data_IF_518092112766
#
_entry.id   IF_518092112766
#
_cell.length_a   1.000
_cell.length_b   1.000
_cell.length_c   1.000
_cell.angle_alpha   90.00
_cell.angle_beta   90.00
_cell.angle_gamma   90.00
#
_symmetry.space_group_name_H-M   'P 1'
#
loop_
_entity.id
_entity.type
_entity.pdbx_description
1 polymer ?
#
# COMPACT_ATOMS: atom_id res chain seq x y z
N UNK A 1 -2.90 -5.61 -30.63
CA UNK A 1 -3.66 -6.66 -31.20
C UNK A 1 -4.32 -7.34 -30.08
N UNK A 2 -5.29 -7.98 -30.51
CA UNK A 2 -6.61 -8.62 -29.44
C UNK A 2 -6.14 -9.47 -28.31
N UNK A 3 -6.69 -8.90 -26.88
CA UNK A 3 -6.43 -9.65 -26.07
C UNK A 3 -7.48 -11.04 -26.03
N UNK A 4 -7.13 -12.25 -26.18
CA UNK A 4 -7.46 -13.24 -25.52
C UNK A 4 -8.12 -13.01 -24.18
N UNK A 5 -9.70 -13.65 -24.26
CA UNK A 5 -9.73 -13.97 -22.61
C UNK A 5 -9.24 -14.97 -21.91
N UNK A 6 -8.69 -15.53 -22.39
CA UNK A 6 -7.44 -16.87 -21.51
C UNK A 6 -6.15 -15.69 -20.64
N UNK A 7 -6.09 -14.97 -22.42
CA UNK A 7 -4.54 -13.45 -21.67
C UNK A 7 -5.28 -13.02 -20.89
N UNK A 8 -6.06 -12.23 -20.66
CA UNK A 8 -6.71 -11.50 -19.97
C UNK A 8 -6.73 -12.07 -18.73
N UNK A 9 -7.24 -12.86 -18.37
CA UNK A 9 -7.87 -13.64 -17.17
C UNK A 9 -6.28 -14.00 -16.48
N UNK A 10 -5.62 -14.60 -17.27
CA UNK A 10 -3.81 -14.65 -16.51
C UNK A 10 -2.98 -13.12 -16.71
N UNK A 11 -3.15 -11.88 -17.26
CA UNK A 11 -3.00 -10.92 -16.76
C UNK A 11 -3.63 -10.04 -15.94
N UNK A 12 -4.89 -10.67 -15.17
CA UNK A 12 -5.39 -10.65 -14.40
C UNK A 12 -4.75 -11.22 -12.92
N UNK A 13 -4.50 -12.40 -13.19
CA UNK A 13 -3.91 -13.43 -12.28
C UNK A 13 -2.78 -12.72 -11.46
N UNK A 14 -1.32 -12.06 -12.42
CA UNK A 14 -0.52 -11.69 -12.38
C UNK A 14 -0.34 -10.54 -11.84
N UNK A 15 -2.16 -9.80 -11.83
CA UNK A 15 -2.08 -8.38 -11.07
C UNK A 15 -2.45 -8.70 -9.93
N UNK A 16 -3.21 -9.81 -9.60
CA UNK A 16 -3.61 -10.50 -8.37
C UNK A 16 -2.23 -11.01 -7.06
N UNK A 17 -1.30 -11.29 -8.02
CA UNK A 17 -0.11 -11.82 -7.45
C UNK A 17 0.68 -10.90 -7.06
N UNK A 18 0.78 -9.61 -7.84
CA UNK A 18 1.62 -8.20 -7.34
C UNK A 18 0.60 -7.62 -5.87
N UNK A 19 -0.50 -7.36 -6.05
CA UNK A 19 -1.41 -6.99 -5.04
C UNK A 19 -1.39 -7.63 -3.64
N UNK A 20 -1.04 -8.54 -3.99
CA UNK A 20 -1.23 -9.52 -2.23
C UNK A 20 0.24 -9.55 -2.03
N UNK A 21 0.67 -9.15 -0.29
CA UNK A 21 1.91 -8.91 0.18
C UNK A 21 2.32 -10.54 0.15
N UNK A 22 1.10 -12.08 0.74
CA UNK A 22 1.79 -13.03 0.73
C UNK A 22 0.58 -13.89 -0.09
N UNK A 23 0.12 -13.58 -1.45
CA UNK A 23 -0.77 -14.52 -2.04
C UNK A 23 -0.60 -15.98 -1.04
N UNK A 24 -1.71 -16.66 -0.75
CA UNK A 24 -1.66 -17.78 -0.15
C UNK A 24 -0.58 -18.02 0.78
N UNK A 25 0.49 -19.12 0.14
CA UNK A 25 1.85 -19.23 0.58
C UNK A 25 2.84 -18.92 0.03
N UNK A 26 2.70 -18.01 -0.93
CA UNK A 26 3.80 -17.48 -1.50
C UNK A 26 4.18 -15.89 -0.67
N UNK A 27 5.20 -16.41 -0.02
CA UNK A 27 5.95 -15.17 0.59
C UNK A 27 6.64 -14.02 0.24
N UNK A 28 6.79 -13.96 -1.47
CA UNK A 28 7.29 -13.38 -2.51
C UNK A 28 6.40 -12.38 -3.61
N UNK A 29 5.12 -12.27 -3.02
CA UNK A 29 4.27 -11.83 -3.76
C UNK A 29 4.95 -10.05 -4.33
N UNK A 30 3.98 -9.58 -2.96
CA UNK A 30 4.21 -7.80 -3.34
C UNK A 30 4.82 -7.32 -4.01
N UNK A 31 6.36 -7.44 -3.07
CA UNK A 31 7.69 -6.72 -3.48
C UNK A 31 8.49 -6.99 -4.53
N UNK A 32 8.12 -7.93 -5.32
CA UNK A 32 8.50 -8.16 -6.37
C UNK A 32 7.87 -8.73 -7.56
N UNK A 33 6.67 -8.98 -7.33
CA UNK A 33 5.90 -8.63 -8.89
C UNK A 33 4.51 -7.31 -8.85
N UNK A 34 4.48 -6.52 -7.80
CA UNK A 34 4.19 -4.94 -8.53
C UNK A 34 4.99 -4.37 -9.03
N UNK A 35 6.27 -4.90 -8.95
CA UNK A 35 7.17 -3.51 -9.45
C UNK A 35 6.72 -3.63 -11.37
N UNK A 36 6.77 -2.42 -11.81
CA UNK A 36 6.31 -3.04 -13.46
C UNK A 36 7.08 -3.60 -14.43
N UNK A 37 9.12 -3.62 -13.72
CA UNK A 37 9.37 -4.25 -14.61
C UNK A 37 9.34 -5.69 -14.27
N UNK A 38 8.85 -6.00 -13.59
CA UNK A 38 8.66 -7.95 -13.34
C UNK A 38 7.38 -8.20 -13.76
N UNK A 39 6.44 -7.25 -13.43
CA UNK A 39 4.72 -7.24 -14.28
C UNK A 39 4.63 -7.35 -15.40
N UNK A 40 5.26 -6.21 -16.08
CA UNK A 40 5.75 -5.68 -17.34
C UNK A 40 6.37 -7.23 -18.30
N UNK A 41 7.38 -7.74 -17.48
CA UNK A 41 8.00 -9.15 -17.96
C UNK A 41 6.60 -10.03 -18.24
N UNK A 42 6.41 -10.42 -17.02
CA UNK A 42 5.29 -11.65 -16.75
C UNK A 42 4.02 -10.97 -17.89
N UNK A 43 3.59 -9.95 -18.31
CA UNK A 43 2.03 -9.84 -19.28
C UNK A 43 2.72 -9.77 -20.29
N UNK A 44 4.45 -9.55 -20.95
CA UNK A 44 4.85 -9.86 -22.00
C UNK A 44 5.22 -11.22 -22.49
N UNK A 45 5.36 -12.16 -21.61
CA UNK A 45 5.16 -13.56 -21.73
C UNK A 45 3.91 -14.17 -22.38
N UNK A 46 2.53 -13.58 -21.12
CA UNK A 46 1.86 -14.16 -21.59
C UNK A 46 0.87 -13.59 -22.83
N UNK A 47 1.78 -12.23 -23.59
CA UNK A 47 1.01 -12.11 -24.76
C UNK A 47 2.43 -12.18 -26.25
N UNK A 48 3.28 -13.13 -25.56
CA UNK A 48 4.31 -13.77 -26.56
C UNK A 48 5.06 -12.86 -27.02
N UNK A 49 5.59 -11.62 -26.26
CA UNK A 49 6.73 -10.40 -26.99
C UNK A 49 7.39 -9.99 -25.21
N UNK A 50 8.42 -11.21 -24.64
CA UNK A 50 8.99 -10.74 -23.61
C UNK A 50 9.71 -9.62 -23.21
N UNK A 51 10.52 -9.36 -24.25
CA UNK A 51 11.60 -8.47 -24.69
C UNK A 51 10.64 -6.87 -24.59
N UNK A 52 9.75 -6.56 -25.64
CA UNK A 52 9.05 -5.69 -25.46
C UNK A 52 8.45 -5.54 -24.56
N UNK A 53 7.46 -6.36 -23.70
CA UNK A 53 6.81 -6.14 -22.02
C UNK A 53 7.89 -5.91 -21.28
N UNK A 54 9.31 -6.57 -21.22
CA UNK A 54 10.28 -5.79 -19.93
C UNK A 54 10.59 -4.72 -20.53
N UNK A 55 10.89 -3.78 -21.80
CA UNK A 55 10.82 -2.54 -21.98
C UNK A 55 9.92 -1.55 -21.31
N UNK A 56 8.87 -2.15 -21.51
CA UNK A 56 7.77 -1.16 -21.93
C UNK A 56 7.06 -1.04 -20.28
N UNK A 57 7.85 -2.35 -19.20
CA UNK A 57 7.57 -2.17 -18.13
C UNK A 57 9.25 -1.68 -17.39
N UNK A 58 10.02 -1.71 -17.70
CA UNK A 58 11.34 -0.89 -17.16
C UNK A 58 10.89 0.67 -17.40
N UNK A 59 10.36 1.18 -18.51
CA UNK A 59 9.75 2.55 -18.68
C UNK A 59 9.01 2.81 -17.91
N UNK A 60 7.44 2.14 -17.54
CA UNK A 60 6.64 2.67 -16.59
C UNK A 60 7.56 2.61 -15.19
N UNK A 61 8.36 1.78 -14.90
CA UNK A 61 9.03 1.91 -13.90
C UNK A 61 9.71 2.77 -13.68
N UNK A 62 10.11 3.69 -14.28
CA UNK A 62 10.81 4.92 -14.11
C UNK A 62 10.53 5.84 -13.22
N UNK A 63 9.25 6.20 -13.70
CA UNK A 63 8.15 7.23 -12.82
C UNK A 63 8.11 6.81 -11.48
N UNK A 64 8.15 5.60 -11.23
CA UNK A 64 7.51 4.74 -9.93
C UNK A 64 8.94 4.47 -9.39
N UNK A 65 10.01 5.02 -9.14
CA UNK A 65 11.67 4.83 -8.59
C UNK A 65 11.21 5.28 -7.02
N UNK A 66 11.36 6.41 -7.03
CA UNK A 66 10.32 6.92 -5.70
C UNK A 66 9.51 6.74 -5.05
N UNK A 67 8.58 5.29 -5.37
CA UNK A 67 7.23 4.94 -4.87
C UNK A 67 8.01 4.22 -3.60
N UNK A 68 7.20 4.80 -2.18
CA UNK A 68 7.10 4.71 -1.02
C UNK A 68 5.62 4.37 -0.72
N UNK A 69 5.17 3.21 -0.23
CA UNK A 69 4.01 3.18 0.47
C UNK A 69 4.13 3.91 1.82
N UNK A 70 3.96 4.83 2.05
CA UNK A 70 4.22 5.46 3.43
C UNK A 70 2.36 6.04 3.99
N UNK A 71 2.09 4.44 4.66
CA UNK A 71 0.88 5.14 5.81
C UNK A 71 -0.49 4.79 4.44
N UNK A 72 -1.09 3.98 4.94
CA UNK A 72 -3.15 3.66 4.67
C UNK A 72 -2.96 2.92 3.18
N UNK A 73 -2.96 3.91 2.58
CA UNK A 73 -3.15 3.92 1.00
C UNK A 73 -1.95 4.93 0.20
N UNK A 74 -1.23 3.59 -0.91
CA UNK A 74 -0.49 4.18 -1.92
C UNK A 74 -0.97 5.67 -2.76
N UNK A 75 -0.65 6.52 -3.28
CA UNK A 75 -1.11 7.66 -3.92
C UNK A 75 -1.31 6.65 -5.50
N UNK A 76 -0.18 5.98 -5.57
CA UNK A 76 -0.65 5.46 -7.18
C UNK A 76 -0.35 3.89 -6.94
N UNK A 77 -1.08 3.11 -7.52
CA UNK A 77 -0.04 1.86 -7.52
C UNK A 77 0.43 1.07 -8.94
N UNK A 78 1.60 1.23 -8.80
CA UNK A 78 2.56 0.54 -9.76
C UNK A 78 2.30 -0.63 -9.90
N UNK A 79 1.78 -1.43 -8.93
CA UNK A 79 1.33 -3.02 -9.88
C UNK A 79 0.32 -2.82 -10.64
N UNK A 80 -0.89 -2.30 -10.96
CA UNK A 80 -1.91 -1.80 -12.06
C UNK A 80 -1.10 -1.69 -12.79
N UNK A 81 -0.69 -0.29 -12.63
CA UNK A 81 0.23 0.44 -13.96
C UNK A 81 0.76 -0.91 -15.09
N UNK A 82 2.06 -1.51 -14.18
CA UNK A 82 2.89 -2.16 -14.70
C UNK A 82 2.64 -3.41 -15.58
N UNK A 83 1.25 -4.17 -14.99
CA UNK A 83 0.49 -4.65 -15.51
C UNK A 83 -0.65 -4.54 -16.38
N UNK A 84 -1.88 -3.75 -16.40
CA UNK A 84 -2.28 -3.75 -17.26
C UNK A 84 -2.00 -2.19 -18.08
N UNK A 85 -1.01 -1.67 -18.19
CA UNK A 85 -0.56 -0.22 -18.81
C UNK A 85 -0.16 -0.66 -19.69
N UNK A 86 1.21 -2.26 -18.79
CA UNK A 86 1.94 -2.97 -20.21
C UNK A 86 1.06 -3.64 -21.21
N UNK A 87 0.11 -4.03 -20.33
CA UNK A 87 -0.65 -4.78 -21.55
C UNK A 87 -1.08 -4.08 -22.64
N UNK A 88 -1.98 -3.07 -22.47
CA UNK A 88 -2.56 -2.02 -23.38
C UNK A 88 -1.41 -1.37 -24.44
N UNK A 89 -0.31 -0.81 -23.33
CA UNK A 89 0.36 -0.51 -24.50
C UNK A 89 1.28 -1.31 -25.54
N UNK A 90 1.81 -2.27 -24.92
CA UNK A 90 1.97 -3.78 -26.15
C UNK A 90 0.71 -4.06 -27.04
N UNK A 91 -0.55 -3.73 -27.09
CA UNK A 91 -1.62 -4.36 -27.62
C UNK A 91 -1.57 -3.45 -28.56
N UNK A 92 -1.37 -2.13 -28.08
CA UNK A 92 -1.52 -0.77 -29.06
C UNK A 92 -0.39 -0.64 -29.88
N UNK A 93 0.62 -1.33 -29.42
CA UNK A 93 1.97 -1.31 -30.30
C UNK A 93 3.00 0.23 -30.03
N UNK A 94 2.92 0.92 -29.03
CA UNK A 94 3.17 2.46 -28.82
C UNK A 94 4.52 1.99 -28.31
N UNK A 95 5.40 3.18 -28.45
CA UNK A 95 6.58 3.42 -27.81
C UNK A 95 6.54 3.46 -26.47
N UNK A 96 8.17 3.18 -25.97
CA UNK A 96 7.92 2.93 -23.97
C UNK A 96 7.87 4.68 -23.69
N UNK A 97 7.83 5.31 -24.20
CA UNK A 97 7.03 7.03 -23.52
C UNK A 97 6.17 7.03 -23.86
N UNK A 98 5.45 6.76 -25.15
CA UNK A 98 3.97 6.76 -24.85
C UNK A 98 3.46 5.98 -23.71
N UNK A 99 4.24 4.69 -23.50
CA UNK A 99 3.53 3.30 -22.93
C UNK A 99 3.27 4.37 -21.03
N UNK A 100 3.54 5.06 -20.67
CA UNK A 100 4.22 5.79 -19.22
C UNK A 100 3.04 6.87 -19.64
N UNK A 101 2.64 7.30 -20.10
CA UNK A 101 1.12 8.24 -20.34
C UNK A 101 -0.02 7.51 -20.34
N UNK A 102 0.16 6.39 -20.84
CA UNK A 102 -0.80 5.34 -20.67
C UNK A 102 -1.19 4.46 -19.44
N UNK A 103 -0.11 4.14 -19.07
CA UNK A 103 0.31 3.66 -17.46
C UNK A 103 -0.40 4.52 -16.65
N UNK A 104 0.65 5.91 -16.31
CA UNK A 104 -0.26 6.52 -15.17
C UNK A 104 -1.30 6.99 -14.84
N UNK A 105 -2.50 7.43 -15.44
CA UNK A 105 -4.42 7.50 -15.01
C UNK A 105 -4.23 5.92 -14.87
N UNK A 106 -4.06 4.60 -15.20
CA UNK A 106 -3.65 3.20 -15.12
C UNK A 106 -3.56 3.02 -13.51
N UNK A 107 -2.47 3.68 -13.20
CA UNK A 107 -2.13 3.17 -11.78
C UNK A 107 -2.76 4.05 -10.35
N UNK A 108 -3.33 5.09 -10.55
CA UNK A 108 -4.29 5.84 -10.15
C UNK A 108 -5.29 4.99 -9.96
N UNK A 109 -6.13 4.72 -10.77
CA UNK A 109 -7.08 3.74 -11.34
C UNK A 109 -6.92 2.34 -9.72
N UNK A 110 -5.90 1.68 -9.98
CA UNK A 110 -5.16 0.99 -8.65
C UNK A 110 -5.82 1.87 -7.19
N UNK A 111 -5.35 2.75 -7.35
CA UNK A 111 -5.12 3.08 -5.78
C UNK A 111 -6.78 3.01 -5.28
N UNK A 112 -7.60 3.28 -5.96
CA UNK A 112 -9.18 3.26 -6.00
C UNK A 112 -9.62 1.61 -5.73
N UNK A 113 -9.17 0.51 -6.35
CA UNK A 113 -9.48 -0.61 -6.47
C UNK A 113 -8.61 -1.34 -5.44
N UNK A 114 -7.77 -0.58 -4.45
CA UNK A 114 -6.80 -1.02 -2.99
C UNK A 114 -7.46 -0.32 -2.18
N UNK A 115 -8.34 0.54 -1.96
CA UNK A 115 -8.86 1.45 -1.52
C UNK A 115 -10.50 0.52 -0.98
N UNK A 116 -11.00 0.23 -2.16
CA UNK A 116 -12.08 -0.61 -2.16
C UNK A 116 -11.56 -2.01 -1.27
N UNK A 117 -10.84 -2.58 -2.00
CA UNK A 117 -9.69 -3.69 -0.92
C UNK A 117 -9.84 -3.51 0.33
N UNK A 118 -9.12 -2.48 1.09
CA UNK A 118 -9.12 -2.26 2.45
C UNK A 118 -10.34 -1.93 3.30
N UNK A 119 -11.37 -1.40 2.57
CA UNK A 119 -12.61 -0.72 3.53
C UNK A 119 -13.42 -2.47 3.17
N UNK A 120 -13.13 -3.19 2.43
CA UNK A 120 -14.19 -4.40 2.08
C UNK A 120 -13.20 -5.17 3.54
N UNK A 121 -11.96 -5.27 3.61
CA UNK A 121 -11.57 -6.19 4.20
C UNK A 121 -11.45 -5.90 6.29
N UNK A 122 -11.93 -4.35 6.32
CA UNK A 122 -12.44 -3.90 7.66
C UNK A 122 -13.49 -4.98 8.12
N UNK A 123 -14.05 -5.16 7.36
CA UNK A 123 -15.56 -6.55 8.05
C UNK A 123 -14.59 -7.37 8.45
N UNK A 124 -13.45 -7.85 7.52
CA UNK A 124 -12.64 -9.67 7.92
C UNK A 124 -12.37 -8.77 9.48
N UNK A 125 -11.32 -7.84 9.31
CA UNK A 125 -11.03 -7.15 10.71
C UNK A 125 -11.51 -7.65 11.90
N UNK A 126 -13.16 -7.26 12.03
CA UNK A 126 -13.47 -7.64 13.37
C UNK A 126 -14.32 -8.93 13.38
N UNK A 127 -14.33 -9.53 12.07
CA UNK A 127 -14.34 -11.32 12.56
C UNK A 127 -13.89 -11.66 13.21
N UNK A 128 -11.77 -11.50 12.64
CA UNK A 128 -11.41 -11.70 13.44
C UNK A 128 -11.12 -11.49 15.24
N UNK A 129 -11.69 -10.75 15.40
CA UNK A 129 -11.50 -9.93 16.76
C UNK A 129 -12.92 -10.74 17.71
N UNK A 130 -14.06 -10.71 17.15
CA UNK A 130 -14.81 -12.07 17.52
C UNK A 130 -14.17 -13.17 17.81
N UNK A 131 -13.42 -13.69 16.88
CA UNK A 131 -13.24 -15.36 16.75
C UNK A 131 -11.61 -15.37 18.34
N UNK A 132 -10.88 -14.46 18.17
CA UNK A 132 -10.05 -13.95 19.32
C UNK A 132 -10.84 -13.91 20.51
N UNK A 133 -11.67 -13.10 21.10
CA UNK A 133 -12.33 -12.84 21.97
C UNK A 133 -12.78 -14.13 22.70
N UNK A 134 -13.05 -15.36 21.48
CA UNK A 134 -13.72 -16.85 21.76
C UNK A 134 -12.18 -17.68 22.38
N UNK A 135 -10.78 -17.28 22.02
CA UNK A 135 -10.07 -17.91 22.28
C UNK A 135 -9.72 -18.95 20.94
N UNK A 136 -10.73 -18.56 20.10
CA UNK A 136 -10.59 -19.66 18.81
C UNK A 136 -9.35 -19.76 17.92
N UNK A 137 -8.40 -19.79 17.48
CA UNK A 137 -7.34 -20.15 16.84
C UNK A 137 -7.72 -20.56 15.64
N UNK A 138 -8.58 -21.17 15.43
CA UNK A 138 -8.70 -21.88 14.04
C UNK A 138 -9.70 -20.95 12.95
N UNK A 139 -10.42 -20.64 13.66
CA UNK A 139 -11.62 -19.34 13.27
C UNK A 139 -10.58 -18.42 13.10
N UNK A 140 -9.80 -17.79 13.14
CA UNK A 140 -8.98 -16.93 13.26
C UNK A 140 -8.09 -17.01 12.24
N UNK A 141 -7.64 -18.50 12.26
CA UNK A 141 -6.61 -18.35 10.93
C UNK A 141 -7.40 -18.57 9.53
N UNK A 142 -8.54 -19.44 9.94
CA UNK A 142 -9.51 -18.92 8.47
C UNK A 142 -9.84 -17.84 8.35
N UNK A 143 -10.44 -17.25 9.13
CA UNK A 143 -10.86 -15.43 8.81
C UNK A 143 -10.16 -14.85 8.23
N UNK A 144 -8.81 -14.47 8.56
CA UNK A 144 -7.69 -14.18 8.38
C UNK A 144 -6.99 -14.36 6.95
N UNK A 145 -7.24 -15.85 6.62
CA UNK A 145 -6.73 -16.41 5.41
C UNK A 145 -7.27 -16.69 4.09
N UNK A 146 -8.62 -17.05 4.53
CA UNK A 146 -9.09 -17.63 3.29
C UNK A 146 -10.30 -16.48 2.38
N UNK A 147 -11.11 -15.86 3.23
CA UNK A 147 -11.98 -14.74 3.34
C UNK A 147 -11.33 -13.17 2.93
N UNK A 148 -10.20 -12.81 2.87
CA UNK A 148 -9.74 -12.06 2.59
C UNK A 148 -8.99 -12.13 1.22
N UNK A 149 -8.46 -13.73 1.03
CA UNK A 149 -7.84 -13.34 -0.21
C UNK A 149 -8.73 -13.91 -1.64
N UNK A 150 -9.73 -14.36 -1.30
CA UNK A 150 -11.01 -14.76 -2.02
C UNK A 150 -11.64 -13.26 -2.24
N UNK A 151 -11.62 -12.86 -1.55
CA UNK A 151 -12.10 -10.92 -2.09
C UNK A 151 -10.81 -10.35 -2.55
N UNK A 152 -9.57 -10.24 -2.56
CA UNK A 152 -8.56 -9.61 -2.90
C UNK A 152 -8.81 -10.25 -4.27
N UNK A 153 -8.76 -11.84 -4.80
CA UNK A 153 -8.79 -12.31 -6.21
C UNK A 153 -10.18 -11.76 -6.77
N UNK A 154 -11.34 -11.30 -6.11
CA UNK A 154 -12.60 -11.20 -7.03
C UNK A 154 -11.91 -9.17 -7.53
N UNK A 155 -11.95 -8.82 -6.54
CA UNK A 155 -11.41 -7.67 -6.65
C UNK A 155 -10.47 -6.83 -7.67
N UNK A 156 -8.83 -7.78 -7.44
CA UNK A 156 -7.90 -7.61 -8.24
C UNK A 156 -8.26 -8.46 -10.11
N UNK A 157 -8.89 -9.60 -10.06
CA UNK A 157 -8.53 -10.63 -11.12
C UNK A 157 -9.95 -9.80 -12.07
N UNK A 158 -10.80 -9.56 -12.03
CA UNK A 158 -12.18 -9.00 -12.24
C UNK A 158 -11.97 -8.10 -13.13
N UNK A 159 -11.34 -6.71 -12.60
CA UNK A 159 -11.58 -5.52 -13.38
C UNK A 159 -10.26 -5.68 -14.54
N UNK A 160 -9.16 -6.26 -13.79
CA UNK A 160 -7.82 -6.05 -14.69
C UNK A 160 -8.53 -6.92 -16.57
N UNK A 161 -8.95 -8.45 -16.34
CA UNK A 161 -9.09 -9.00 -17.45
C UNK A 161 -10.30 -8.48 -17.77
N UNK A 162 -11.39 -7.19 -17.08
CA UNK A 162 -12.28 -7.00 -18.16
C UNK A 162 -11.62 -5.63 -18.99
N UNK A 163 -10.48 -4.85 -18.49
CA UNK A 163 -10.06 -3.81 -18.82
C UNK A 163 -8.80 -4.22 -19.80
N UNK A 164 -8.49 -5.26 -19.89
CA UNK A 164 -7.76 -5.96 -20.52
C UNK A 164 -7.84 -6.42 -21.46
N UNK A 165 -9.43 -6.82 -21.30
CA UNK A 165 -10.44 -7.54 -22.80
C UNK A 165 -11.30 -6.47 -23.68
N UNK A 166 -11.53 -5.71 -23.25
CA UNK A 166 -12.22 -4.47 -24.05
C UNK A 166 -11.15 -3.53 -24.15
N UNK A 167 -10.05 -3.61 -23.85
CA UNK A 167 -8.72 -2.88 -24.37
C UNK A 167 -8.71 -1.39 -23.84
N UNK A 168 -7.89 -0.72 -24.76
CA UNK A 168 -7.82 0.42 -23.86
C UNK A 168 -8.82 1.92 -23.79
N UNK A 169 -10.18 1.24 -25.15
CA UNK A 169 -10.86 2.64 -25.15
C UNK A 169 -11.85 2.67 -23.96
N UNK A 170 -12.38 1.20 -23.27
CA UNK A 170 -12.79 0.85 -22.25
C UNK A 170 -12.19 1.57 -21.13
N UNK A 171 -11.14 1.19 -20.80
CA UNK A 171 -10.23 2.33 -20.28
C UNK A 171 -9.89 4.17 -19.94
N UNK A 172 -9.97 3.83 -21.48
CA UNK A 172 -9.84 5.30 -21.49
C UNK A 172 -11.34 6.07 -20.99
N UNK A 173 -12.28 5.48 -21.57
CA UNK A 173 -13.88 5.99 -21.59
C UNK A 173 -13.81 6.03 -19.52
N UNK A 174 -13.54 4.95 -18.57
CA UNK A 174 -13.52 4.50 -17.48
C UNK A 174 -12.58 5.80 -16.62
N UNK A 175 -11.91 6.24 -17.19
CA UNK A 175 -10.95 7.38 -16.88
C UNK A 175 -11.14 8.31 -17.02
N UNK A 176 -11.92 8.78 -18.43
CA UNK A 176 -12.74 10.09 -18.72
C UNK A 176 -13.51 10.53 -17.88
N UNK A 177 -14.71 8.89 -17.64
CA UNK A 177 -15.89 9.57 -16.65
C UNK A 177 -15.53 9.52 -15.40
N UNK A 178 -14.30 9.02 -14.49
CA UNK A 178 -13.83 9.36 -13.51
C UNK A 178 -12.85 10.86 -13.70
N UNK A 179 -12.64 11.43 -14.66
CA UNK A 179 -12.49 12.71 -14.57
C UNK A 179 -13.12 13.76 -14.04
N UNK A 180 -12.47 14.42 -13.28
CA UNK A 180 -13.70 15.94 -12.54
C UNK A 180 -13.27 15.34 -10.69
N UNK A 181 -14.33 15.79 -10.03
CA UNK A 181 -14.49 15.66 -8.57
C UNK A 181 -14.40 14.47 -7.58
N UNK A 182 -14.50 13.39 -8.36
CA UNK A 182 -14.77 12.26 -7.70
C UNK A 182 -13.23 11.96 -7.20
N UNK A 183 -12.37 11.91 -8.84
CA UNK A 183 -10.98 11.26 -8.81
C UNK A 183 -10.12 12.36 -7.58
N UNK A 184 -10.22 13.73 -8.08
CA UNK A 184 -9.49 14.89 -7.13
C UNK A 184 -9.51 14.34 -5.89
N UNK A 185 -11.44 14.54 -5.30
CA UNK A 185 -11.70 13.57 -3.84
C UNK A 185 -10.44 12.62 -3.89
N UNK A 186 -10.79 11.46 -4.32
CA UNK A 186 -9.98 10.48 -3.26
C UNK A 186 -8.77 10.72 -3.45
N UNK A 187 -7.70 11.70 -3.99
CA UNK A 187 -6.56 11.94 -4.43
C UNK A 187 -6.20 12.91 -3.09
N UNK A 188 -6.96 13.55 -2.57
CA UNK A 188 -7.22 14.35 -1.55
C UNK A 188 -7.13 13.78 -0.42
N UNK A 189 -7.95 12.69 -0.40
CA UNK A 189 -8.50 12.18 0.88
C UNK A 189 -7.23 10.91 1.01
N UNK A 190 -6.58 9.94 -0.33
CA UNK A 190 -5.58 9.74 -0.36
C UNK A 190 -4.56 10.22 0.28
N UNK A 191 -3.92 11.59 -0.04
CA UNK A 191 -2.89 12.64 0.38
C UNK A 191 -2.81 12.97 1.74
N UNK A 192 -3.91 12.64 2.38
CA UNK A 192 -4.01 13.35 4.00
C UNK A 192 -4.17 11.75 4.92
N UNK A 193 -4.18 10.63 4.17
CA UNK A 193 -4.24 9.53 4.83
C UNK A 193 -2.29 9.25 5.49
N UNK A 194 -1.50 9.89 4.59
CA UNK A 194 -0.13 9.40 5.47
C UNK A 194 0.17 10.31 6.61
N UNK A 195 -0.44 11.56 6.49
CA UNK A 195 -0.69 12.66 7.65
C UNK A 195 -1.05 11.62 8.81
N UNK A 196 -2.27 11.27 8.65
CA UNK A 196 -2.89 10.97 10.04
C UNK A 196 -1.92 9.60 9.99
N UNK A 197 -1.31 8.99 9.78
CA UNK A 197 -0.24 7.89 10.29
C UNK A 197 0.40 8.09 11.03
N UNK A 198 1.58 9.96 10.66
CA UNK A 198 2.51 10.30 11.22
C UNK A 198 1.54 10.67 12.62
N UNK A 199 0.21 11.03 12.54
CA UNK A 199 -0.01 11.92 13.78
C UNK A 199 -0.67 10.61 14.92
N UNK A 200 -0.82 9.40 14.37
CA UNK A 200 -1.23 8.26 15.32
C UNK A 200 0.51 7.75 15.99
N UNK A 201 1.34 7.79 14.99
CA UNK A 201 2.34 7.72 15.76
C UNK A 201 3.02 8.90 16.65
N UNK A 202 2.87 10.00 16.18
CA UNK A 202 3.11 10.96 17.18
C UNK A 202 1.84 10.49 18.44
N UNK A 203 1.17 10.35 18.52
CA UNK A 203 0.47 9.67 19.59
C UNK A 203 0.42 8.93 20.12
N UNK A 204 1.13 7.80 19.71
CA UNK A 204 1.75 6.71 20.66
C UNK A 204 2.87 6.79 21.54
N UNK A 205 3.25 8.19 21.22
CA UNK A 205 4.57 8.67 21.90
C UNK A 205 4.45 8.80 23.32
N UNK A 206 3.28 10.33 23.13
CA UNK A 206 2.63 10.29 24.31
C UNK A 206 3.75 10.89 25.60
N UNK A 207 5.04 12.21 24.99
CA UNK A 207 5.76 12.57 25.98
C UNK A 207 5.73 14.26 25.87
N UNK A 208 5.87 14.57 26.61
CA UNK A 208 6.19 15.98 26.66
C UNK A 208 7.21 16.78 25.62
N UNK A 209 7.23 17.67 24.81
CA UNK A 209 8.32 17.90 23.73
C UNK A 209 8.50 17.04 22.58
N UNK A 210 8.02 16.06 22.04
CA UNK A 210 8.02 15.05 20.58
C UNK A 210 7.33 16.04 20.11
N UNK A 211 6.49 16.99 19.57
CA UNK A 211 5.85 17.79 18.83
C UNK A 211 7.05 19.28 18.60
N UNK A 212 7.95 19.35 19.59
CA UNK A 212 9.29 20.26 18.79
C UNK A 212 10.00 19.57 18.38
N UNK A 213 10.22 18.33 18.72
CA UNK A 213 10.89 17.52 17.85
C UNK A 213 11.03 17.21 16.47
N UNK A 214 9.43 16.97 16.22
CA UNK A 214 8.58 16.00 14.76
C UNK A 214 9.00 17.66 14.46
N UNK A 215 8.42 19.10 14.66
CA UNK A 215 8.41 20.67 14.02
C UNK A 215 10.01 20.60 13.75
N UNK A 216 11.15 20.61 14.62
CA UNK A 216 12.24 21.02 13.92
C UNK A 216 12.96 19.55 13.28
N UNK A 217 12.49 18.73 12.90
CA UNK A 217 12.76 17.94 11.92
C UNK A 217 12.10 18.02 10.22
N UNK A 218 11.08 18.40 10.90
CA UNK A 218 10.34 18.92 9.66
C UNK A 218 10.89 19.78 8.94
N UNK A 219 11.45 21.42 9.64
CA UNK A 219 12.20 22.70 9.51
C UNK A 219 13.73 21.92 8.72
N UNK A 220 14.25 20.93 9.13
CA UNK A 220 15.37 20.27 8.96
C UNK A 220 15.07 20.00 7.26
N UNK A 221 14.13 18.94 7.20
CA UNK A 221 13.81 18.06 6.12
C UNK A 221 13.81 18.53 4.85
N UNK A 222 12.60 20.08 5.14
CA UNK A 222 12.31 21.01 4.12
C UNK A 222 12.93 21.94 3.70
N UNK A 223 14.15 22.24 4.39
CA UNK A 223 15.31 23.66 3.70
C UNK A 223 16.42 22.81 3.84
N UNK A 224 17.10 21.59 4.18
CA UNK A 224 18.13 21.32 4.34
C UNK A 224 18.37 20.41 2.93
N UNK A 225 17.34 19.86 1.74
CA UNK A 225 17.34 18.93 0.85
C UNK A 225 17.99 17.51 1.48
N UNK A 226 18.02 17.40 2.12
CA UNK A 226 18.68 15.96 2.93
C UNK A 226 17.74 14.97 2.72
N UNK A 227 18.47 13.67 2.07
CA UNK A 227 17.80 12.66 2.09
C UNK A 227 16.86 12.31 3.41
N UNK A 228 15.74 11.29 3.35
CA UNK A 228 15.33 10.96 4.22
C UNK A 228 16.18 10.01 5.35
N UNK A 229 16.99 9.03 4.86
CA UNK A 229 17.62 7.62 5.14
C UNK A 229 18.57 8.64 5.95
N UNK A 230 20.05 9.81 5.64
CA UNK A 230 20.78 10.32 6.36
C UNK A 230 20.49 11.12 7.71
N UNK A 231 19.30 11.76 7.51
CA UNK A 231 18.46 12.63 8.60
C UNK A 231 18.22 10.79 9.65
N UNK A 232 17.48 10.34 9.31
CA UNK A 232 17.10 9.31 10.69
C UNK A 232 18.63 8.84 11.01
N UNK A 233 20.04 8.35 10.30
CA UNK A 233 20.90 8.40 11.05
C UNK A 233 21.34 9.70 11.98
N UNK A 234 21.31 11.02 11.76
CA UNK A 234 21.41 11.92 12.65
C UNK A 234 20.58 12.07 13.76
N UNK A 235 19.31 11.90 13.70
CA UNK A 235 18.42 11.97 14.68
C UNK A 235 18.87 10.74 15.69
N UNK A 236 18.67 9.67 15.21
CA UNK A 236 19.57 8.16 15.92
C UNK A 236 20.28 9.06 16.86
N UNK A 237 21.71 9.25 16.11
CA UNK A 237 22.89 9.63 16.65
C UNK A 237 22.39 11.09 18.30
N UNK A 238 21.69 12.09 17.36
CA UNK A 238 21.31 12.80 19.19
C UNK A 238 20.52 12.52 19.75
N UNK A 239 19.27 11.40 19.49
CA UNK A 239 18.57 10.71 20.10
C UNK A 239 19.22 10.00 21.32
N UNK A 240 20.52 9.16 21.19
CA UNK A 240 20.85 8.23 21.43
C UNK A 240 22.20 9.64 22.68
N UNK A 241 22.95 10.30 21.88
CA UNK A 241 23.67 11.31 23.04
C UNK A 241 22.59 11.76 23.87
N UNK A 242 21.57 12.20 23.81
CA UNK A 242 20.46 13.20 24.96
C UNK A 242 19.97 11.93 26.05
N UNK A 243 20.09 10.81 25.56
CA UNK A 243 19.49 9.59 26.49
C UNK A 243 20.57 8.92 26.97
N UNK A 244 21.71 9.20 26.67
CA UNK A 244 23.35 9.07 27.57
C UNK A 244 23.47 10.00 28.60
N UNK A 245 23.28 11.20 28.04
CA UNK A 245 23.38 12.43 29.11
C UNK A 245 22.57 12.69 29.57
N UNK A 246 21.15 12.32 29.72
CA UNK A 246 20.20 12.04 30.78
C UNK A 246 20.46 10.46 31.53
N UNK A 247 21.08 9.73 31.35
CA UNK A 247 21.51 8.76 32.56
C UNK A 247 22.54 9.02 32.96
N UNK A 248 23.48 10.11 33.09
CA UNK A 248 24.08 10.46 33.46
C UNK A 248 23.55 11.58 35.27
N UNK A 249 22.40 11.76 34.60
CA UNK A 249 21.65 12.48 36.40
C UNK A 249 19.95 11.57 36.79
N UNK A 250 19.57 10.30 36.22
CA UNK A 250 18.76 9.90 36.82
C UNK A 250 19.02 8.64 36.88
N UNK A 251 18.89 7.70 37.97
CA UNK A 251 18.93 6.49 38.33
C UNK A 251 17.89 5.59 37.44
N UNK A 252 18.77 4.63 36.82
CA UNK A 252 18.45 3.39 35.99
C UNK A 252 16.66 3.30 36.35
N UNK A 253 15.91 3.48 35.75
CA UNK A 253 14.69 3.28 35.66
C UNK A 253 15.16 1.62 34.75
N UNK A 254 15.05 0.24 35.06
CA UNK A 254 15.53 -0.71 33.87
C UNK A 254 14.26 -0.06 32.55
N UNK A 255 14.93 -0.15 31.91
CA UNK A 255 14.00 -0.77 30.33
C UNK A 255 13.67 -2.46 30.57
N UNK A 256 12.49 -2.98 30.78
CA UNK A 256 12.13 -3.94 30.59
C UNK A 256 11.92 -3.99 29.29
N UNK A 257 12.96 -5.21 28.47
CA UNK A 257 13.43 -5.31 27.02
C UNK A 257 11.88 -5.86 26.86
N UNK A 258 11.19 -5.26 25.13
CA UNK A 258 10.26 -5.83 24.60
C UNK A 258 10.36 -6.93 24.30
N UNK A 259 10.38 -8.19 25.12
CA UNK A 259 10.10 -9.47 25.01
C UNK A 259 8.76 -9.65 24.23
N UNK A 260 8.52 -10.03 22.91
CA UNK A 260 6.72 -10.65 22.72
C UNK A 260 6.32 -11.41 23.57
N UNK A 261 5.62 -11.45 24.13
CA UNK A 261 5.11 -12.23 25.49
C UNK A 261 3.93 -10.95 26.21
N UNK A 262 2.91 -11.20 25.72
CA UNK A 262 1.61 -10.32 25.90
C UNK A 262 1.39 -11.70 27.14
N UNK A 263 1.13 -10.62 28.87
CA UNK A 263 0.42 -11.67 29.58
C UNK A 263 -1.06 -10.75 30.33
N UNK A 264 -1.94 -11.11 30.44
CA UNK A 264 -3.44 -11.02 30.20
C UNK A 264 -3.74 -9.80 30.67
N UNK A 265 -5.21 -8.91 30.47
CA UNK A 265 -5.64 -8.12 30.69
C UNK A 265 -6.38 -8.37 32.10
N UNK A 266 -5.45 -7.10 33.43
CA UNK A 266 -6.24 -7.18 34.33
C UNK A 266 -7.57 -6.81 34.09
N UNK A 267 -8.67 -7.19 34.75
CA UNK A 267 -10.20 -6.69 34.47
C UNK A 267 -10.35 -5.57 35.83
N UNK A 268 -10.48 -4.56 34.83
CA UNK A 268 -10.92 -3.41 35.35
C UNK A 268 -11.06 -1.82 34.21
N UNK A 269 -11.93 -2.42 33.44
CA UNK A 269 -12.11 -1.00 32.07
C UNK A 269 -13.04 -1.48 31.27
N UNK A 270 -14.10 -2.19 32.31
CA UNK A 270 -15.33 -2.33 32.00
C UNK A 270 -16.29 -0.93 32.89
N UNK A 271 -16.23 0.37 32.58
CA UNK A 271 -17.17 1.27 33.39
C UNK A 271 -17.32 2.40 32.65
N UNK A 272 -18.46 2.31 31.33
CA UNK A 272 -19.29 3.62 31.14
C UNK A 272 -18.34 5.32 30.92
N UNK A 273 -18.60 5.21 29.91
CA UNK A 273 -19.64 6.47 29.61
C UNK A 273 -18.77 7.19 28.23
N UNK A 274 -19.34 6.62 26.98
CA UNK A 274 -19.12 7.58 25.19
C UNK A 274 -20.15 8.41 25.02
N UNK A 275 -21.01 8.62 25.55
CA UNK A 275 -22.08 9.24 25.02
C UNK A 275 -21.88 11.01 25.30
N UNK A 276 -21.36 11.45 25.92
CA UNK A 276 -21.26 13.01 26.43
C UNK A 276 -20.41 13.74 25.36
N UNK A 277 -19.81 13.61 24.52
CA UNK A 277 -18.82 14.20 23.65
C UNK A 277 -19.52 14.74 22.24
N UNK A 278 -20.75 14.94 22.28
CA UNK A 278 -21.34 15.75 21.06
C UNK A 278 -22.39 16.39 21.30
N UNK A 279 -22.11 17.53 22.13
CA UNK A 279 -22.67 19.00 22.03
C UNK A 279 -22.06 19.88 21.76
#
# INVERSE_FOLDING_TARGET
MQISLIQALLIGVVYYLGINGTPWLTLVGSTIIQKPLVSGLLVGIIMGDPVQGAVIGAAIQLPFIAYISAGGAPPTDPGLAGTLGTALALAAGVDPATAIAIATPIGLLGTIIWVIHMTVDVVFAHMCDRAAENGDTKALAFWHLCPPQIVAAIIGIIPVMLGAYFGAGVVADIINALEGRPLETLQVIGGILPAIGIAMNLRALDRPGVILWFVLGFVVVQYSGIATLPLAVLAGIVAYLITGSAASGAEMVPVQPVIAGGAPPSADIASEDSDADFE
#
